data_IF_482049537587
#
_entry.id   IF_482049537587
#
_cell.length_a   1.000
_cell.length_b   1.000
_cell.length_c   1.000
_cell.angle_alpha   90.00
_cell.angle_beta   90.00
_cell.angle_gamma   90.00
#
_symmetry.space_group_name_H-M   'P 1'
#
loop_
_entity.id
_entity.type
_entity.pdbx_description
1 polymer ?
#
# COMPACT_ATOMS: atom_id res chain seq x y z
N UNK A 1 0.15 -24.83 -2.11
CA UNK A 1 0.46 -23.27 -1.32
C UNK A 1 1.56 -23.70 -0.17
N UNK A 2 2.29 -22.66 -0.02
CA UNK A 2 3.46 -22.77 1.21
C UNK A 2 2.58 -21.63 2.12
N UNK A 3 2.40 -22.26 2.99
CA UNK A 3 1.47 -21.25 4.30
C UNK A 3 1.96 -21.31 5.51
N UNK A 4 2.45 -20.13 6.01
CA UNK A 4 2.97 -19.45 6.99
C UNK A 4 2.22 -19.32 7.89
N UNK A 5 1.76 -19.96 9.21
CA UNK A 5 0.99 -19.64 9.88
C UNK A 5 1.53 -18.92 11.30
N UNK A 6 1.28 -17.96 11.54
CA UNK A 6 2.21 -16.76 12.54
C UNK A 6 0.87 -16.54 13.79
N UNK A 7 1.32 -17.10 15.47
CA UNK A 7 0.18 -16.98 16.06
C UNK A 7 0.60 -15.38 17.02
N UNK A 8 -0.31 -14.94 17.44
CA UNK A 8 -0.05 -13.66 17.73
C UNK A 8 -1.62 -12.97 18.86
N UNK A 9 -1.10 -12.20 19.53
CA UNK A 9 -2.63 -11.68 20.50
C UNK A 9 -3.68 -10.76 19.27
N UNK A 10 -4.33 -11.70 18.46
CA UNK A 10 -5.12 -11.01 17.54
C UNK A 10 -6.45 -11.22 18.05
N UNK A 11 -8.00 -10.70 17.75
CA UNK A 11 -9.15 -11.01 18.09
C UNK A 11 -9.64 -12.22 16.52
N UNK A 12 -8.99 -11.68 15.39
CA UNK A 12 -9.55 -12.42 14.22
C UNK A 12 -8.31 -12.88 13.45
N UNK A 13 -8.53 -13.47 12.79
CA UNK A 13 -7.46 -14.08 11.97
C UNK A 13 -7.66 -13.47 10.35
N UNK A 14 -6.09 -13.49 10.25
CA UNK A 14 -5.44 -12.57 8.89
C UNK A 14 -5.04 -13.48 7.67
N UNK A 15 -5.20 -13.64 6.31
CA UNK A 15 -4.72 -14.00 5.71
C UNK A 15 -3.92 -12.57 4.71
N UNK A 16 -2.49 -13.17 4.32
CA UNK A 16 -1.84 -11.58 3.76
C UNK A 16 -1.47 -12.43 2.56
N UNK A 17 -1.14 -11.47 1.67
CA UNK A 17 -0.55 -12.66 0.53
C UNK A 17 0.74 -11.74 0.13
N UNK A 18 1.99 -12.02 0.21
CA UNK A 18 2.99 -10.96 -0.03
C UNK A 18 3.43 -10.81 -1.45
N UNK A 19 4.33 -10.21 -1.80
CA UNK A 19 4.63 -9.84 -3.33
C UNK A 19 5.23 -11.35 -3.91
N UNK A 20 6.24 -11.85 -2.79
CA UNK A 20 6.91 -12.64 -3.17
C UNK A 20 6.10 -14.25 -3.15
N UNK A 21 4.55 -14.07 -3.42
CA UNK A 21 3.68 -15.09 -4.03
C UNK A 21 3.33 -15.97 -2.61
N UNK A 22 4.25 -15.59 -1.37
CA UNK A 22 4.00 -16.29 0.08
C UNK A 22 2.97 -16.40 0.60
N UNK A 23 1.98 -16.98 0.93
CA UNK A 23 0.75 -17.02 1.90
C UNK A 23 0.99 -17.20 3.53
N UNK A 24 0.98 -15.62 4.14
CA UNK A 24 0.97 -15.58 5.48
C UNK A 24 -0.31 -15.61 6.45
N UNK A 25 -0.77 -16.86 7.00
CA UNK A 25 -1.87 -16.49 7.97
C UNK A 25 -1.20 -16.44 9.02
N UNK A 26 -2.38 -14.65 9.86
CA UNK A 26 -1.99 -14.36 11.31
C UNK A 26 -3.61 -15.01 12.16
N UNK A 27 -2.97 -15.87 13.07
CA UNK A 27 -4.41 -16.45 14.18
C UNK A 27 -4.15 -15.91 14.92
N UNK A 28 -5.26 -15.79 16.06
CA UNK A 28 -5.29 -15.72 17.39
C UNK A 28 -4.24 -17.39 18.02
N UNK A 29 -4.03 -16.75 19.22
CA UNK A 29 -3.69 -17.58 19.94
C UNK A 29 -4.40 -18.84 20.30
N UNK A 30 -5.63 -18.42 20.95
CA UNK A 30 -6.23 -19.69 21.00
C UNK A 30 -7.36 -20.38 19.53
N UNK A 31 -6.84 -19.97 18.55
CA UNK A 31 -7.59 -20.66 17.83
C UNK A 31 -7.00 -21.54 17.04
N UNK A 32 -7.97 -22.74 17.18
CA UNK A 32 -7.40 -23.99 17.15
C UNK A 32 -7.07 -24.32 15.50
N UNK A 33 -6.25 -25.44 15.08
CA UNK A 33 -5.27 -25.43 13.87
C UNK A 33 -6.43 -25.83 12.91
N UNK A 34 -7.63 -26.59 12.99
CA UNK A 34 -8.94 -27.06 12.14
C UNK A 34 -9.80 -25.67 11.55
N UNK A 35 -10.03 -24.70 12.55
CA UNK A 35 -10.44 -23.41 12.20
C UNK A 35 -9.83 -22.68 11.10
N UNK A 36 -8.42 -22.51 11.29
CA UNK A 36 -7.13 -22.09 10.63
C UNK A 36 -7.66 -22.71 9.86
N UNK A 37 -7.63 -24.31 8.64
CA UNK A 37 -7.66 -24.36 7.60
C UNK A 37 -9.05 -24.46 7.23
N UNK A 38 -10.20 -24.53 8.29
CA UNK A 38 -11.07 -24.76 7.71
C UNK A 38 -11.69 -23.03 6.66
N UNK A 39 -11.18 -22.05 7.50
CA UNK A 39 -11.26 -20.64 6.66
C UNK A 39 -10.11 -20.65 5.78
N UNK A 40 -8.87 -21.43 5.38
CA UNK A 40 -7.97 -20.76 4.17
C UNK A 40 -8.61 -21.86 3.39
N UNK A 41 -9.55 -23.06 3.43
CA UNK A 41 -9.96 -23.77 2.47
C UNK A 41 -11.21 -22.97 2.08
N UNK A 42 -12.08 -22.22 2.66
CA UNK A 42 -13.00 -21.63 2.47
C UNK A 42 -12.72 -20.27 1.06
N UNK A 43 -11.15 -19.60 1.64
CA UNK A 43 -10.70 -18.46 0.89
C UNK A 43 -10.07 -18.98 0.12
N UNK A 44 -9.94 -20.28 -0.36
CA UNK A 44 -8.96 -21.10 -1.21
C UNK A 44 -8.94 -19.96 -2.59
N UNK A 45 -10.48 -20.14 -2.98
CA UNK A 45 -10.76 -19.30 -4.38
C UNK A 45 -10.32 -18.11 -4.47
N UNK A 46 -10.60 -17.08 -3.28
CA UNK A 46 -9.77 -15.99 -3.18
C UNK A 46 -8.28 -15.75 -3.21
N UNK A 47 -7.86 -16.52 -2.27
CA UNK A 47 -6.26 -16.55 -2.59
C UNK A 47 -5.86 -16.76 -4.04
N UNK A 48 -5.94 -17.45 -4.85
CA UNK A 48 -5.70 -17.68 -5.78
C UNK A 48 -5.73 -16.64 -7.06
N UNK A 49 -7.45 -16.17 -6.77
CA UNK A 49 -7.74 -14.69 -7.53
C UNK A 49 -7.19 -13.98 -7.24
N UNK A 50 -6.55 -13.58 -5.97
CA UNK A 50 -5.13 -12.46 -5.73
C UNK A 50 -3.73 -12.40 -5.79
N UNK A 51 -3.63 -13.85 -6.20
CA UNK A 51 -2.09 -14.36 -6.39
C UNK A 51 -2.46 -14.32 -8.16
N UNK A 52 -3.38 -14.39 -8.94
CA UNK A 52 -3.15 -14.17 -10.06
C UNK A 52 -3.33 -12.87 -10.67
N UNK A 53 -3.87 -12.39 -9.80
CA UNK A 53 -3.79 -10.07 -9.66
C UNK A 53 -2.26 -9.65 -9.80
N UNK A 54 -1.66 -10.21 -8.59
CA UNK A 54 -0.44 -10.24 -8.05
C UNK A 54 0.46 -10.39 -9.61
N UNK A 55 0.71 -10.99 -9.93
CA UNK A 55 1.63 -11.98 -10.62
C UNK A 55 1.14 -10.91 -12.20
N UNK A 56 -0.03 -10.60 -12.69
CA UNK A 56 -0.28 -10.19 -13.42
C UNK A 56 -0.31 -8.47 -13.18
N UNK A 57 -0.17 -7.91 -12.46
CA UNK A 57 0.52 -6.73 -11.56
C UNK A 57 1.41 -6.48 -11.65
N UNK A 58 2.42 -7.86 -11.59
CA UNK A 58 3.50 -7.80 -11.68
C UNK A 58 4.66 -7.80 -13.01
N UNK A 59 3.78 -8.72 -14.01
CA UNK A 59 4.12 -8.83 -15.71
C UNK A 59 3.75 -7.48 -15.95
N UNK A 60 2.41 -6.70 -16.15
CA UNK A 60 2.67 -5.31 -16.22
C UNK A 60 3.30 -4.72 -15.51
N UNK A 61 4.04 -4.53 -14.06
CA UNK A 61 5.17 -3.69 -13.78
C UNK A 61 6.75 -4.02 -14.37
N UNK A 62 6.54 -5.47 -14.90
CA UNK A 62 7.67 -5.82 -15.73
C UNK A 62 7.77 -5.27 -17.34
N UNK A 63 6.74 -5.28 -17.95
CA UNK A 63 6.19 -4.50 -18.82
C UNK A 63 6.50 -2.73 -18.83
N UNK A 64 6.10 -2.31 -17.62
CA UNK A 64 6.16 -0.93 -17.62
C UNK A 64 7.45 -0.80 -16.91
N UNK A 65 8.08 -1.57 -16.17
CA UNK A 65 9.44 -1.44 -15.96
C UNK A 65 10.66 -1.68 -16.99
N UNK A 66 10.48 -2.37 -17.78
CA UNK A 66 10.88 -2.72 -18.93
C UNK A 66 10.58 -1.25 -20.26
N UNK A 67 9.49 -0.55 -19.77
CA UNK A 67 9.72 1.15 -20.46
C UNK A 67 10.13 1.90 -19.48
N UNK A 68 9.98 1.35 -18.33
CA UNK A 68 10.68 3.07 -17.26
C UNK A 68 12.08 2.18 -17.03
N UNK A 69 12.68 1.93 -18.18
CA UNK A 69 14.42 2.80 -18.72
C UNK A 69 13.79 4.47 -18.22
N UNK A 70 14.55 4.92 -17.56
CA UNK A 70 15.33 6.17 -17.78
C UNK A 70 13.39 7.00 -17.43
N UNK A 71 12.27 7.20 -17.33
CA UNK A 71 11.50 8.35 -16.80
C UNK A 71 11.95 8.98 -15.71
N UNK A 72 12.63 10.30 -16.42
CA UNK A 72 12.63 11.15 -15.36
C UNK A 72 12.83 11.08 -14.11
N UNK A 73 13.39 10.94 -13.37
CA UNK A 73 13.35 11.52 -11.65
C UNK A 73 14.16 12.91 -11.76
N UNK A 74 12.82 14.04 -11.59
CA UNK A 74 13.13 15.27 -11.49
C UNK A 74 14.55 15.51 -11.60
N UNK A 75 15.21 16.56 -11.67
CA UNK A 75 16.62 16.64 -11.27
C UNK A 75 16.56 17.33 -10.53
N UNK A 76 17.16 17.98 -9.59
CA UNK A 76 17.15 18.66 -8.20
C UNK A 76 17.12 20.05 -8.30
N UNK A 77 17.13 20.98 -9.67
CA UNK A 77 17.27 21.86 -10.12
C UNK A 77 15.44 21.99 -10.44
N UNK A 78 14.67 21.16 -10.96
CA UNK A 78 13.77 20.76 -11.16
C UNK A 78 12.39 20.71 -9.72
N UNK A 79 12.89 19.99 -9.05
CA UNK A 79 12.25 20.04 -7.68
C UNK A 79 12.03 21.34 -7.01
N UNK A 80 13.67 22.18 -7.31
CA UNK A 80 13.61 23.69 -6.72
C UNK A 80 12.92 24.28 -7.07
N UNK A 81 12.66 24.11 -8.68
CA UNK A 81 12.25 25.51 -9.19
C UNK A 81 10.36 25.49 -8.61
N UNK A 82 10.08 23.80 -8.72
CA UNK A 82 8.71 23.49 -8.11
C UNK A 82 8.57 24.02 -6.97
N UNK A 83 9.16 23.65 -6.01
CA UNK A 83 9.50 24.27 -4.28
C UNK A 83 9.26 25.81 -4.77
N UNK A 84 9.31 26.35 -5.36
CA UNK A 84 9.46 28.05 -5.45
C UNK A 84 8.43 28.74 -5.60
N UNK A 85 7.95 27.88 -7.06
CA UNK A 85 6.36 27.87 -7.68
C UNK A 85 5.45 27.48 -6.27
N UNK A 86 5.64 26.62 -5.24
CA UNK A 86 4.56 25.99 -4.61
C UNK A 86 4.53 27.19 -3.29
N UNK A 87 5.73 27.86 -3.16
CA UNK A 87 5.97 28.78 -2.24
C UNK A 87 5.25 29.87 -2.63
N UNK A 88 4.86 30.36 -3.69
CA UNK A 88 4.00 31.74 -4.34
C UNK A 88 2.79 31.64 -3.84
N UNK A 89 2.58 29.98 -4.33
CA UNK A 89 0.79 29.73 -4.81
C UNK A 89 -0.02 29.07 -3.39
N UNK A 90 0.79 28.36 -2.82
CA UNK A 90 0.16 27.45 -1.54
C UNK A 90 -0.62 28.58 -0.70
N UNK A 91 0.70 29.73 0.14
CA UNK A 91 -0.14 29.88 0.80
C UNK A 91 -0.93 30.76 1.39
N UNK A 92 -1.36 31.40 0.02
CA UNK A 92 -1.90 32.47 -0.61
C UNK A 92 -3.71 31.45 -0.81
N UNK A 93 -3.62 30.18 -1.17
CA UNK A 93 -4.84 29.72 -0.96
C UNK A 93 -4.76 28.95 0.48
N UNK A 94 -4.14 28.52 1.02
CA UNK A 94 -4.41 28.17 2.36
C UNK A 94 -4.78 29.51 3.34
N UNK A 95 -4.04 30.55 3.01
CA UNK A 95 -5.17 32.03 3.70
C UNK A 95 -6.03 31.79 3.59
N UNK A 96 -6.41 31.67 2.13
CA UNK A 96 -7.80 32.05 1.95
C UNK A 96 -8.99 31.05 2.74
N UNK A 97 -8.43 30.03 2.14
CA UNK A 97 -9.76 28.41 2.93
C UNK A 97 -9.46 28.84 4.64
N UNK A 98 -8.26 28.46 4.97
CA UNK A 98 -8.22 28.83 6.07
C UNK A 98 -9.33 29.83 7.20
N UNK A 99 -9.17 31.33 6.46
CA UNK A 99 -10.43 32.13 6.41
C UNK A 99 -12.31 31.47 6.79
N UNK A 100 -12.05 30.84 5.80
CA UNK A 100 -13.79 30.38 5.24
C UNK A 100 -13.98 28.78 5.87
N UNK A 101 -12.82 28.61 6.97
CA UNK A 101 -13.20 27.14 7.93
C UNK A 101 -12.89 27.15 8.84
N UNK A 102 -12.45 28.59 9.46
CA UNK A 102 -12.12 29.31 10.58
C UNK A 102 -10.87 28.45 11.32
N UNK A 103 -10.17 28.38 10.47
CA UNK A 103 -9.11 27.43 11.93
C UNK A 103 -7.43 28.23 11.10
N UNK A 104 -6.54 28.07 12.26
CA UNK A 104 -5.45 28.64 11.71
C UNK A 104 -3.94 27.96 11.20
N UNK A 105 -3.13 28.31 10.75
CA UNK A 105 -2.37 27.10 10.62
C UNK A 105 -0.72 27.67 10.39
N UNK A 106 -0.28 26.44 11.21
CA UNK A 106 1.21 27.33 11.28
C UNK A 106 2.75 26.90 9.78
N UNK A 107 3.24 26.23 9.97
CA UNK A 107 4.16 26.23 9.25
C UNK A 107 3.81 25.27 8.00
N UNK A 108 4.08 25.31 6.83
CA UNK A 108 3.39 24.47 5.89
C UNK A 108 4.85 24.16 5.09
N UNK A 109 5.27 22.84 5.45
CA UNK A 109 6.22 21.56 4.92
C UNK A 109 6.29 20.92 3.61
#
# INVERSE_FOLDING_TARGET
MNVKIIRSNRKTLAIQINPDLSVTVRAPMYAPQSDIERILREKEGWIQKHIEKIREQEAKRKETQGEFVESEYLTNEEIKKLADKALQHIPKRVSYFAKHIGVTYGKLT
#
